data_IF_082129560320
#
_entry.id   IF_082129560320
#
_cell.length_a   1.000
_cell.length_b   1.000
_cell.length_c   1.000
_cell.angle_alpha   90.00
_cell.angle_beta   90.00
_cell.angle_gamma   90.00
#
_symmetry.space_group_name_H-M   'P 1'
#
loop_
_entity.id
_entity.type
_entity.pdbx_description
1 polymer ?
#
# COMPACT_ATOMS: atom_id res chain seq x y z
N UNK A 1 44.82 60.82 13.12
CA UNK A 1 43.49 60.94 12.19
C UNK A 1 43.16 60.03 12.24
N UNK A 2 42.38 59.76 12.82
CA UNK A 2 41.44 58.22 13.28
C UNK A 2 40.19 57.98 12.24
N UNK A 3 39.94 57.45 11.10
CA UNK A 3 39.11 57.55 10.31
C UNK A 3 38.03 56.69 10.82
N UNK A 4 37.21 57.18 12.12
CA UNK A 4 35.97 56.66 12.10
C UNK A 4 34.90 55.85 11.11
N UNK A 5 34.88 54.88 10.46
CA UNK A 5 33.85 54.43 9.45
C UNK A 5 32.97 53.40 10.09
N UNK A 6 31.99 54.62 10.51
CA UNK A 6 30.50 54.43 10.58
C UNK A 6 29.87 53.40 9.64
N UNK A 7 29.98 52.02 9.97
CA UNK A 7 29.12 50.86 9.00
C UNK A 7 27.48 51.12 8.88
N UNK A 8 26.95 52.20 8.74
CA UNK A 8 25.18 51.75 8.98
C UNK A 8 24.64 50.15 9.16
N UNK A 9 24.58 49.84 9.45
CA UNK A 9 23.94 48.21 9.22
C UNK A 9 22.75 48.64 8.94
N UNK A 10 22.53 48.57 8.03
CA UNK A 10 20.91 48.66 7.36
C UNK A 10 20.07 47.68 7.55
N UNK A 11 19.18 47.26 9.06
CA UNK A 11 18.45 46.44 9.33
C UNK A 11 17.36 45.57 7.92
N UNK A 12 16.68 46.65 7.26
CA UNK A 12 15.67 46.82 6.25
C UNK A 12 16.17 47.47 5.34
N UNK A 13 15.62 47.07 4.21
CA UNK A 13 15.17 47.89 2.90
C UNK A 13 13.97 47.36 2.27
N UNK A 14 13.39 48.76 1.51
CA UNK A 14 12.21 49.00 1.25
C UNK A 14 12.55 47.90 -0.30
N UNK A 15 11.44 47.36 -0.96
CA UNK A 15 11.63 46.88 -2.27
C UNK A 15 10.37 47.39 -3.44
N UNK A 16 11.55 47.59 -4.07
CA UNK A 16 10.84 48.38 -5.68
C UNK A 16 10.69 47.15 -6.90
N UNK A 17 9.33 46.90 -6.74
CA UNK A 17 9.22 46.12 -8.31
C UNK A 17 9.25 47.28 -9.64
N UNK A 18 10.33 46.60 -10.65
CA UNK A 18 10.37 47.11 -11.83
C UNK A 18 10.15 45.74 -12.99
N UNK A 19 10.23 46.33 -14.11
CA UNK A 19 10.03 45.58 -15.40
C UNK A 19 8.48 45.53 -16.00
N UNK A 20 7.91 44.19 -16.37
CA UNK A 20 6.65 44.24 -17.44
C UNK A 20 6.07 43.24 -16.10
N UNK A 21 4.34 43.97 -15.92
CA UNK A 21 3.42 43.12 -15.49
C UNK A 21 3.42 41.50 -16.09
N UNK A 22 2.69 40.92 -15.20
CA UNK A 22 1.93 40.79 -14.41
C UNK A 22 3.19 41.04 -13.21
N UNK A 23 2.98 41.13 -11.61
CA UNK A 23 4.03 41.45 -10.80
C UNK A 23 4.10 40.15 -9.47
N UNK A 24 4.73 39.92 -9.21
CA UNK A 24 4.42 38.77 -7.74
C UNK A 24 4.00 39.67 -6.65
N UNK A 25 3.17 39.02 -5.76
CA UNK A 25 2.76 39.30 -4.61
C UNK A 25 3.95 39.79 -3.54
N UNK A 26 4.48 41.04 -2.87
CA UNK A 26 5.94 40.58 -2.47
C UNK A 26 5.86 42.13 -1.33
N UNK A 27 6.39 41.44 -0.20
CA UNK A 27 6.52 42.48 1.02
C UNK A 27 6.73 43.94 0.54
N UNK A 28 6.71 45.00 0.93
CA UNK A 28 7.08 46.53 1.15
C UNK A 28 8.39 46.45 1.26
N UNK A 29 9.24 45.54 2.27
CA UNK A 29 10.66 45.59 2.94
C UNK A 29 10.82 44.29 3.03
N UNK A 30 12.41 44.05 2.79
CA UNK A 30 12.73 42.79 3.55
C UNK A 30 14.23 43.36 4.63
N UNK A 31 14.33 42.47 5.47
CA UNK A 31 15.65 42.40 6.12
C UNK A 31 16.93 42.27 5.02
N UNK A 32 17.92 43.01 5.43
CA UNK A 32 19.14 42.78 4.69
C UNK A 32 19.89 41.75 4.92
N UNK A 33 19.43 41.10 4.71
CA UNK A 33 20.13 39.03 4.47
C UNK A 33 19.95 38.93 3.77
N UNK A 34 21.37 37.53 3.15
CA UNK A 34 21.13 37.24 2.17
C UNK A 34 20.32 35.67 1.77
N UNK A 35 20.15 35.35 2.83
CA UNK A 35 18.91 34.53 3.07
C UNK A 35 17.35 34.91 2.94
N UNK A 36 17.04 35.82 3.16
CA UNK A 36 16.01 36.26 3.11
C UNK A 36 15.70 36.84 1.41
N UNK A 37 16.95 37.68 1.34
CA UNK A 37 16.78 37.92 -0.37
C UNK A 37 16.52 36.84 -1.06
N UNK A 38 17.19 35.62 -0.90
CA UNK A 38 17.17 34.32 -1.67
C UNK A 38 15.71 33.82 -1.18
N UNK A 39 14.76 34.00 -0.61
CA UNK A 39 13.77 33.63 0.19
C UNK A 39 12.69 34.71 -0.77
N UNK A 40 12.65 35.55 -1.22
CA UNK A 40 11.95 36.79 -1.86
C UNK A 40 11.98 36.39 -3.56
N UNK A 41 13.14 36.36 -3.82
CA UNK A 41 13.81 35.75 -5.14
C UNK A 41 13.15 34.48 -5.56
N UNK A 42 12.91 33.23 -4.43
CA UNK A 42 12.38 32.26 -4.62
C UNK A 42 10.71 32.10 -4.47
N UNK A 43 10.40 32.67 -3.64
CA UNK A 43 9.02 33.03 -3.32
C UNK A 43 7.90 33.52 -5.03
N UNK A 44 9.05 34.87 -5.36
CA UNK A 44 8.61 35.34 -6.61
C UNK A 44 8.81 34.42 -7.94
N UNK A 45 9.74 33.90 -8.00
CA UNK A 45 10.06 32.75 -9.04
C UNK A 45 8.74 31.65 -9.20
N UNK A 46 8.21 31.31 -7.77
CA UNK A 46 7.63 29.83 -7.91
C UNK A 46 6.09 31.01 -8.10
N UNK A 47 5.71 31.61 -7.93
CA UNK A 47 4.43 32.73 -8.07
C UNK A 47 4.25 32.57 -9.46
N UNK A 48 5.57 33.32 -10.27
CA UNK A 48 5.77 32.91 -11.95
C UNK A 48 5.26 31.54 -12.36
N UNK A 49 5.94 30.72 -11.52
CA UNK A 49 5.50 29.11 -11.96
C UNK A 49 4.30 28.79 -11.85
N UNK A 50 3.99 29.06 -10.68
CA UNK A 50 2.28 28.63 -10.66
C UNK A 50 1.43 29.27 -11.61
N UNK A 51 1.39 31.17 -11.73
CA UNK A 51 0.85 31.52 -12.61
C UNK A 51 0.81 31.04 -14.23
N UNK A 52 1.89 30.18 -14.95
CA UNK A 52 1.91 29.79 -16.26
C UNK A 52 2.92 30.59 -16.68
N UNK A 53 4.10 31.38 -16.17
CA UNK A 53 5.19 32.05 -16.55
C UNK A 53 6.67 31.11 -16.09
N UNK A 54 6.55 29.96 -16.81
CA UNK A 54 7.68 29.13 -16.26
C UNK A 54 9.18 30.00 -16.47
N UNK A 55 9.47 30.90 -17.60
CA UNK A 55 10.35 31.36 -18.19
C UNK A 55 10.34 32.98 -17.83
N UNK A 56 10.28 32.93 -16.38
CA UNK A 56 9.77 34.42 -15.81
C UNK A 56 11.73 34.34 -15.03
N UNK A 57 12.37 35.86 -15.69
CA UNK A 57 13.71 35.53 -14.76
C UNK A 57 13.55 37.04 -14.16
N UNK A 58 14.16 37.14 -12.56
CA UNK A 58 14.16 37.91 -12.02
C UNK A 58 15.93 38.70 -12.02
N UNK A 59 16.15 39.51 -11.74
CA UNK A 59 17.21 40.60 -11.34
C UNK A 59 17.24 41.65 -10.17
N UNK A 60 17.74 40.97 -9.10
CA UNK A 60 17.63 41.77 -8.16
C UNK A 60 19.11 42.71 -7.52
N UNK A 61 19.06 43.72 -7.43
CA UNK A 61 20.40 44.57 -7.07
C UNK A 61 19.84 46.14 -6.00
N UNK A 62 20.62 46.59 -5.27
CA UNK A 62 20.24 47.38 -4.60
C UNK A 62 20.84 49.02 -5.08
N UNK A 63 19.23 49.58 -5.89
CA UNK A 63 19.06 51.04 -6.11
C UNK A 63 19.61 51.92 -5.56
N UNK A 64 19.52 51.74 -4.28
CA UNK A 64 20.34 52.26 -3.23
C UNK A 64 20.76 52.05 -1.88
N UNK A 65 21.40 52.32 -0.87
CA UNK A 65 21.72 51.67 0.43
C UNK A 65 20.20 50.89 1.31
N UNK A 66 19.63 51.55 0.92
CA UNK A 66 18.14 51.72 1.63
C UNK A 66 16.97 50.59 0.67
N UNK A 67 17.20 50.35 -0.58
CA UNK A 67 15.85 50.33 -1.60
C UNK A 67 16.48 48.71 -2.27
N UNK A 68 15.78 47.50 -2.34
CA UNK A 68 16.07 47.03 -3.03
C UNK A 68 15.17 46.92 -4.37
N UNK A 69 16.01 46.77 -5.55
CA UNK A 69 14.96 46.61 -6.64
C UNK A 69 15.30 45.36 -7.22
N UNK A 70 13.81 44.86 -7.78
CA UNK A 70 13.31 43.47 -7.81
C UNK A 70 13.16 43.53 -9.13
N UNK A 71 13.75 43.44 -10.23
CA UNK A 71 13.38 43.43 -12.11
C UNK A 71 13.06 42.64 -12.66
N UNK A 72 11.70 41.90 -12.70
CA UNK A 72 11.25 41.21 -13.36
C UNK A 72 10.95 40.95 -14.81
N UNK A 73 11.40 39.82 -15.55
CA UNK A 73 11.17 39.66 -16.66
C UNK A 73 9.90 38.53 -16.75
N UNK A 74 8.30 38.23 -17.08
CA UNK A 74 7.69 37.44 -16.75
C UNK A 74 7.96 36.40 -18.07
N UNK A 75 8.29 36.46 -19.04
CA UNK A 75 8.79 35.81 -20.37
C UNK A 75 7.06 35.78 -20.99
N UNK A 76 6.96 34.35 -21.20
CA UNK A 76 5.60 33.94 -21.94
C UNK A 76 5.07 33.40 -21.21
N UNK A 77 4.05 33.80 -21.28
CA UNK A 77 2.89 32.86 -20.78
C UNK A 77 2.92 31.44 -21.52
N UNK A 78 3.13 30.30 -20.45
CA UNK A 78 2.81 29.00 -21.26
C UNK A 78 1.76 28.22 -20.93
N UNK A 79 1.48 27.40 -21.70
CA UNK A 79 0.58 26.45 -21.54
C UNK A 79 1.19 24.48 -21.57
N UNK A 80 0.22 23.87 -21.04
CA UNK A 80 0.70 22.63 -21.47
C UNK A 80 -0.09 21.94 -23.02
N UNK A 81 0.96 21.50 -23.59
CA UNK A 81 0.52 21.11 -24.47
C UNK A 81 -0.07 19.37 -24.59
N UNK A 82 0.93 18.76 -24.18
CA UNK A 82 1.36 17.10 -23.90
C UNK A 82 1.98 16.36 -23.22
N UNK A 83 1.25 16.08 -22.72
CA UNK A 83 1.81 14.92 -21.69
C UNK A 83 2.56 13.57 -22.26
N UNK A 84 4.35 13.42 -22.76
CA UNK A 84 4.59 11.83 -23.14
C UNK A 84 4.51 11.00 -22.19
N UNK A 85 4.66 10.11 -22.65
CA UNK A 85 5.80 8.63 -21.80
C UNK A 85 6.38 7.98 -23.00
N UNK A 86 7.59 7.32 -22.41
CA UNK A 86 8.29 7.06 -23.26
C UNK A 86 7.41 5.70 -24.12
N UNK A 87 8.03 4.93 -24.99
CA UNK A 87 7.37 3.88 -25.68
C UNK A 87 7.08 2.56 -25.11
N UNK A 88 7.77 2.28 -24.26
CA UNK A 88 8.41 1.19 -23.98
C UNK A 88 7.61 0.84 -22.51
N UNK A 89 6.50 1.83 -22.04
CA UNK A 89 5.61 1.71 -20.89
C UNK A 89 4.21 0.93 -21.76
N UNK A 90 4.11 -0.16 -20.74
CA UNK A 90 3.03 -0.98 -21.33
C UNK A 90 1.76 -0.53 -21.15
N UNK A 91 1.48 -0.12 -19.49
CA UNK A 91 0.33 0.38 -19.09
C UNK A 91 -0.34 1.28 -20.36
N UNK A 92 -1.96 1.80 -20.16
CA UNK A 92 -2.60 2.25 -21.24
C UNK A 92 -2.79 3.56 -20.77
N UNK A 93 -1.85 4.37 -21.70
CA UNK A 93 -2.20 6.40 -21.37
C UNK A 93 -3.35 6.34 -20.72
N UNK A 94 -4.47 6.38 -20.67
CA UNK A 94 -5.88 6.75 -19.82
C UNK A 94 -5.46 6.66 -18.67
N UNK A 95 -4.56 4.93 -18.33
CA UNK A 95 -4.78 4.62 -16.77
C UNK A 95 -3.29 5.90 -16.44
N UNK A 96 -2.58 5.89 -16.62
CA UNK A 96 -1.21 6.97 -16.38
C UNK A 96 -1.91 8.35 -16.17
N UNK A 97 -2.94 8.63 -16.70
CA UNK A 97 -3.85 10.35 -16.96
C UNK A 97 -5.20 10.21 -15.80
N UNK A 98 -5.50 9.17 -15.52
CA UNK A 98 -6.88 9.61 -15.01
C UNK A 98 -6.95 10.17 -13.83
N UNK A 99 -5.63 10.52 -13.00
CA UNK A 99 -5.46 11.06 -11.63
C UNK A 99 -4.60 12.71 -11.69
N UNK A 100 -4.35 12.41 -12.61
CA UNK A 100 -4.01 13.88 -13.30
C UNK A 100 -4.84 14.85 -13.58
N UNK A 101 -5.57 16.43 -12.55
CA UNK A 101 -6.47 17.03 -13.48
C UNK A 101 -5.50 18.73 -13.91
N UNK A 102 -4.38 18.03 -15.14
CA UNK A 102 -3.98 18.76 -15.92
C UNK A 102 -4.51 19.10 -17.34
N UNK A 103 -5.34 19.36 -17.69
CA UNK A 103 -5.79 19.24 -19.30
C UNK A 103 -4.93 19.98 -20.16
N UNK A 104 -4.45 19.63 -21.77
CA UNK A 104 -3.77 20.30 -22.60
C UNK A 104 -4.85 21.90 -22.85
N UNK A 105 -4.07 22.70 -23.00
CA UNK A 105 -4.85 24.42 -22.80
C UNK A 105 -4.70 24.77 -21.70
N UNK A 106 -5.06 24.41 -20.57
CA UNK A 106 -4.46 25.06 -19.57
C UNK A 106 -2.89 25.34 -18.79
N UNK A 107 -2.99 26.74 -18.36
CA UNK A 107 -1.62 27.49 -17.55
C UNK A 107 -0.49 26.28 -17.20
N UNK A 108 0.58 26.04 -17.74
CA UNK A 108 1.86 25.29 -17.38
C UNK A 108 1.63 25.53 -15.78
N UNK A 109 1.39 24.27 -14.52
CA UNK A 109 1.80 24.80 -13.20
C UNK A 109 2.16 23.33 -12.65
N UNK A 110 3.77 23.23 -12.36
CA UNK A 110 4.33 22.06 -11.96
C UNK A 110 3.87 21.52 -10.39
N UNK A 111 3.17 22.26 -9.93
CA UNK A 111 2.40 21.67 -9.06
C UNK A 111 1.84 20.30 -8.85
N UNK A 112 0.55 20.29 -9.80
CA UNK A 112 -0.58 19.50 -9.91
C UNK A 112 0.86 17.98 -10.55
N UNK A 113 1.98 18.15 -11.36
CA UNK A 113 2.56 17.29 -12.09
C UNK A 113 2.87 16.48 -10.61
N UNK A 114 3.72 17.42 -9.57
CA UNK A 114 4.48 16.61 -8.92
C UNK A 114 3.19 15.62 -8.06
N UNK A 115 2.24 15.89 -7.63
CA UNK A 115 0.79 15.20 -7.25
C UNK A 115 0.99 14.00 -7.73
N UNK A 116 0.41 14.53 -8.84
CA UNK A 116 -0.10 12.97 -9.92
C UNK A 116 1.34 12.25 -9.96
N UNK A 117 2.60 12.69 -10.06
CA UNK A 117 3.85 11.62 -9.97
C UNK A 117 3.46 10.85 -8.06
N UNK A 118 3.03 11.36 -7.56
CA UNK A 118 3.52 10.84 -6.19
C UNK A 118 2.10 9.74 -6.11
N UNK A 119 0.66 10.29 -6.74
CA UNK A 119 -0.32 9.48 -7.15
C UNK A 119 0.30 8.07 -7.75
N UNK A 120 1.11 8.27 -8.96
CA UNK A 120 1.21 7.14 -10.03
C UNK A 120 1.85 6.04 -9.09
N UNK A 121 2.94 6.42 -7.94
CA UNK A 121 3.62 5.29 -7.51
C UNK A 121 2.56 4.63 -6.94
N UNK A 122 1.68 4.99 -6.08
CA UNK A 122 1.00 4.45 -5.53
C UNK A 122 -0.23 2.57 -6.34
N UNK A 123 0.46 3.13 -7.40
CA UNK A 123 -0.19 1.94 -8.12
C UNK A 123 1.44 0.44 -8.50
N UNK A 124 0.54 -0.75 -7.33
CA UNK A 124 1.48 -1.71 -7.43
C UNK A 124 2.09 -2.12 -8.50
N UNK A 125 1.53 -1.72 -10.15
CA UNK A 125 1.96 -1.78 -11.38
C UNK A 125 2.94 -0.78 -11.92
N UNK A 126 3.31 0.06 -11.14
CA UNK A 126 4.43 1.26 -11.27
C UNK A 126 5.32 1.04 -9.84
N UNK A 127 6.60 0.67 -10.70
CA UNK A 127 7.55 1.28 -9.48
C UNK A 127 8.33 2.43 -9.52
N UNK A 128 8.29 3.18 -10.30
CA UNK A 128 8.82 4.55 -10.33
C UNK A 128 8.06 5.09 -11.51
N UNK A 129 8.07 6.62 -10.82
CA UNK A 129 7.81 7.72 -12.40
C UNK A 129 8.34 9.62 -11.98
N UNK A 130 9.17 9.57 -12.93
CA UNK A 130 10.09 11.16 -12.87
C UNK A 130 11.39 10.71 -12.87
N UNK A 131 12.09 11.80 -12.73
CA UNK A 131 11.90 13.14 -12.53
C UNK A 131 11.17 13.65 -14.40
N UNK A 132 10.12 14.48 -14.31
CA UNK A 132 9.97 15.15 -15.24
C UNK A 132 11.17 15.91 -16.32
N UNK A 133 11.16 15.27 -17.56
CA UNK A 133 11.85 16.41 -18.27
C UNK A 133 10.64 17.47 -19.48
N UNK A 134 10.91 18.95 -19.27
CA UNK A 134 10.06 19.79 -19.93
C UNK A 134 10.60 20.42 -21.29
N UNK A 135 9.59 20.20 -22.59
CA UNK A 135 10.45 20.50 -23.49
C UNK A 135 9.49 21.71 -24.10
N UNK A 136 9.79 22.40 -24.70
CA UNK A 136 9.16 23.46 -25.99
C UNK A 136 8.43 22.73 -27.10
N UNK A 137 7.05 22.62 -26.98
CA UNK A 137 6.86 22.06 -28.69
C UNK A 137 6.70 23.59 -29.14
N UNK A 138 6.37 23.06 -30.77
CA UNK A 138 6.52 23.76 -31.94
C UNK A 138 5.89 24.79 -31.69
N UNK A 139 4.34 24.94 -31.10
CA UNK A 139 3.74 26.17 -31.09
C UNK A 139 4.55 27.00 -29.58
N UNK A 140 5.07 26.71 -28.94
CA UNK A 140 6.34 27.29 -27.12
C UNK A 140 5.48 26.85 -26.64
N UNK A 141 4.23 25.58 -26.51
CA UNK A 141 3.53 25.55 -25.30
C UNK A 141 4.80 24.79 -24.88
N UNK A 142 4.36 23.95 -23.12
CA UNK A 142 4.97 23.10 -22.54
C UNK A 142 4.63 21.61 -23.12
N UNK A 143 5.49 20.55 -23.50
CA UNK A 143 5.45 19.11 -23.41
C UNK A 143 6.23 18.35 -22.43
N UNK A 144 5.47 18.20 -21.75
CA UNK A 144 6.18 17.13 -20.59
C UNK A 144 6.74 15.61 -21.07
N UNK A 145 7.60 15.03 -20.91
CA UNK A 145 8.24 13.94 -20.70
C UNK A 145 8.25 13.25 -19.83
N UNK A 146 7.34 12.03 -19.18
CA UNK A 146 7.46 11.87 -18.09
C UNK A 146 7.56 10.03 -18.21
N UNK A 147 9.27 10.06 -17.59
CA UNK A 147 9.57 8.58 -18.04
C UNK A 147 8.92 7.71 -16.37
N UNK A 148 8.09 6.87 -16.90
CA UNK A 148 7.49 5.41 -16.11
C UNK A 148 8.84 4.32 -16.01
N UNK A 149 9.17 4.24 -15.26
CA UNK A 149 9.38 2.82 -14.92
C UNK A 149 7.99 1.40 -14.65
N UNK A 150 7.83 0.65 -14.99
CA UNK A 150 6.86 -0.58 -14.37
C UNK A 150 7.09 -1.69 -13.90
N UNK A 151 6.31 -1.94 -12.63
CA UNK A 151 7.51 -3.12 -12.15
C UNK A 151 6.49 -4.53 -12.61
N UNK A 152 6.74 -6.16 -12.40
CA UNK A 152 6.22 -6.93 -12.91
C UNK A 152 4.79 -6.62 -13.21
N UNK A 153 4.37 -7.34 -14.30
CA UNK A 153 2.79 -7.48 -14.21
C UNK A 153 2.14 -8.22 -13.36
N UNK A 154 2.72 -9.06 -12.62
CA UNK A 154 2.44 -9.74 -11.37
C UNK A 154 3.57 -10.58 -10.94
N UNK A 155 2.84 -11.55 -10.18
CA UNK A 155 4.00 -12.70 -9.41
C UNK A 155 3.42 -13.97 -9.41
N UNK A 156 4.26 -15.25 -8.84
CA UNK A 156 3.21 -16.04 -8.63
C UNK A 156 3.89 -16.80 -7.61
N UNK A 157 3.51 -16.37 -6.49
CA UNK A 157 3.99 -17.35 -4.81
C UNK A 157 3.56 -18.59 -4.77
N UNK A 158 4.69 -19.51 -3.99
CA UNK A 158 4.55 -20.61 -3.57
C UNK A 158 4.94 -20.82 -1.89
N UNK A 159 4.31 -21.84 -1.14
CA UNK A 159 4.34 -21.76 0.64
C UNK A 159 4.35 -23.66 0.18
N UNK A 160 5.59 -24.27 1.15
CA UNK A 160 5.89 -25.36 1.41
C UNK A 160 5.57 -25.40 3.37
N UNK A 161 4.60 -26.16 3.67
CA UNK A 161 5.10 -26.46 5.05
C UNK A 161 5.66 -28.14 5.14
N UNK A 162 6.74 -28.68 5.89
CA UNK A 162 7.09 -29.59 6.35
C UNK A 162 7.20 -30.22 7.83
N UNK A 163 6.08 -31.08 7.95
CA UNK A 163 5.74 -31.43 9.72
C UNK A 163 6.44 -32.94 9.20
N UNK A 164 7.07 -33.55 10.71
CA UNK A 164 7.22 -35.39 10.86
C UNK A 164 6.09 -35.63 11.28
N UNK A 165 5.24 -35.44 11.44
CA UNK A 165 3.82 -35.99 11.75
C UNK A 165 2.92 -36.05 10.59
N UNK A 166 2.92 -34.74 9.98
CA UNK A 166 2.09 -34.43 8.73
C UNK A 166 2.35 -34.73 6.82
N UNK A 167 3.68 -34.99 7.11
CA UNK A 167 4.15 -34.82 6.23
C UNK A 167 4.67 -32.87 5.22
N UNK A 168 4.12 -33.32 3.94
CA UNK A 168 3.86 -31.98 3.24
C UNK A 168 2.56 -31.34 2.84
N UNK A 169 2.66 -30.01 3.23
CA UNK A 169 1.35 -29.36 2.53
C UNK A 169 2.10 -27.99 2.12
N UNK A 170 1.14 -27.67 1.20
CA UNK A 170 1.39 -26.08 0.56
C UNK A 170 0.93 -25.88 -0.30
N UNK A 171 0.48 -24.68 -1.16
CA UNK A 171 -0.26 -24.14 -1.79
C UNK A 171 0.37 -22.65 -2.56
N UNK A 172 -0.32 -22.38 -3.25
CA UNK A 172 0.40 -21.29 -4.91
C UNK A 172 -0.62 -20.23 -4.88
N UNK A 173 -0.37 -19.56 -5.41
CA UNK A 173 -0.92 -18.03 -5.73
C UNK A 173 -0.01 -17.35 -7.09
N UNK A 174 -0.86 -16.98 -7.50
CA UNK A 174 -0.82 -15.91 -8.91
C UNK A 174 -1.46 -14.88 -8.74
N UNK A 175 -0.94 -13.59 -8.90
CA UNK A 175 -1.13 -12.24 -8.84
C UNK A 175 -0.97 -11.67 -10.20
N UNK A 176 -1.74 -10.77 -10.94
CA UNK A 176 -1.67 -9.93 -12.27
C UNK A 176 -2.32 -8.75 -11.28
N UNK A 177 -1.13 -7.79 -11.62
CA UNK A 177 -1.33 -6.42 -11.23
C UNK A 177 -2.36 -5.02 -11.89
N UNK A 178 -1.94 -5.32 -13.28
CA UNK A 178 -2.24 -4.32 -14.49
C UNK A 178 -2.28 -5.57 -15.93
N UNK A 179 -3.85 -6.18 -15.65
CA UNK A 179 -3.95 -6.88 -16.79
C UNK A 179 -3.84 -5.92 -18.14
N UNK A 180 -2.98 -6.39 -19.47
CA UNK A 180 -2.93 -5.83 -20.29
C UNK A 180 -3.16 -3.94 -20.49
N UNK A 181 -2.27 -3.72 -18.90
CA UNK A 181 -1.56 -2.70 -18.54
C UNK A 181 -3.02 -1.24 -18.62
N UNK A 182 -4.49 -2.51 -18.14
CA UNK A 182 -5.42 -1.47 -17.71
C UNK A 182 -5.59 -1.30 -16.27
N UNK A 183 -4.65 -1.36 -15.56
CA UNK A 183 -4.68 -1.23 -14.42
C UNK A 183 -5.74 -2.88 -13.34
N UNK A 184 -6.09 -3.45 -13.95
CA UNK A 184 -7.20 -4.41 -13.47
C UNK A 184 -6.69 -5.59 -12.65
N UNK A 185 -6.95 -6.18 -11.56
CA UNK A 185 -6.26 -7.12 -10.92
C UNK A 185 -6.79 -8.52 -10.76
N UNK A 186 -5.83 -9.19 -10.54
CA UNK A 186 -6.38 -11.09 -10.87
C UNK A 186 -5.64 -11.40 -10.00
N UNK A 187 -6.35 -12.15 -8.77
CA UNK A 187 -5.14 -13.48 -8.04
C UNK A 187 -6.35 -14.32 -8.13
N UNK A 188 -5.59 -15.68 -7.88
CA UNK A 188 -6.09 -17.05 -8.07
C UNK A 188 -4.81 -17.67 -7.15
N UNK A 189 -5.53 -18.13 -6.19
CA UNK A 189 -5.00 -19.12 -5.30
C UNK A 189 -5.36 -20.51 -4.74
N UNK A 190 -4.58 -21.44 -4.85
CA UNK A 190 -5.03 -22.70 -4.26
C UNK A 190 -4.25 -23.27 -3.13
N UNK A 191 -4.69 -23.97 -2.03
CA UNK A 191 -3.97 -25.08 -1.84
C UNK A 191 -4.09 -26.03 -1.36
N UNK A 192 -3.64 -27.37 -0.95
CA UNK A 192 -3.46 -28.67 -0.44
C UNK A 192 -4.12 -29.07 0.81
N UNK A 193 -5.16 -29.86 1.31
CA UNK A 193 -5.59 -29.94 2.75
C UNK A 193 -5.13 -31.11 2.78
N UNK A 194 -4.50 -31.37 4.33
CA UNK A 194 -4.13 -32.64 4.64
C UNK A 194 -5.06 -33.96 4.19
N UNK A 195 -6.42 -34.14 3.98
CA UNK A 195 -7.35 -35.03 3.52
C UNK A 195 -7.64 -35.11 2.18
N UNK A 196 -6.89 -34.50 1.49
CA UNK A 196 -6.66 -34.85 -0.40
C UNK A 196 -7.60 -33.89 -0.68
N UNK A 197 -8.25 -32.65 -0.04
CA UNK A 197 -9.25 -31.39 -0.55
C UNK A 197 -7.94 -30.62 -1.26
N UNK A 198 -8.86 -29.62 -1.64
CA UNK A 198 -8.42 -28.21 -2.56
C UNK A 198 -9.00 -27.09 -1.92
N UNK A 199 -7.80 -26.24 -1.13
CA UNK A 199 -9.06 -24.91 -0.77
C UNK A 199 -8.58 -24.25 -2.34
N UNK A 200 -9.67 -23.31 -2.53
CA UNK A 200 -9.11 -22.24 -3.85
C UNK A 200 -9.81 -20.95 -3.97
N UNK A 201 -9.51 -20.09 -3.76
CA UNK A 201 -9.86 -18.76 -3.79
C UNK A 201 -9.42 -17.67 -5.27
N UNK A 202 -10.30 -16.69 -5.37
CA UNK A 202 -10.31 -15.98 -6.87
C UNK A 202 -10.61 -14.35 -6.17
N UNK A 203 -10.23 -13.72 -7.27
CA UNK A 203 -10.31 -12.31 -6.87
C UNK A 203 -9.96 -11.57 -7.96
N UNK A 204 -11.02 -10.47 -8.53
CA UNK A 204 -11.15 -9.62 -9.20
C UNK A 204 -11.67 -8.48 -9.06
N UNK A 205 -10.48 -7.51 -9.33
CA UNK A 205 -10.73 -6.15 -9.12
C UNK A 205 -10.76 -5.10 -10.81
N UNK A 206 -11.49 -4.22 -10.66
CA UNK A 206 -12.20 -3.48 -12.01
C UNK A 206 -11.86 -2.27 -11.21
N UNK A 207 -10.32 -1.47 -11.47
CA UNK A 207 -10.37 -0.01 -11.27
C UNK A 207 -10.91 1.23 -12.08
N UNK A 208 -11.29 1.94 -11.42
CA UNK A 208 -12.03 3.10 -12.13
C UNK A 208 -12.87 3.20 -13.01
N UNK A 209 -14.63 2.53 -11.98
CA UNK A 209 -15.63 2.60 -12.39
C UNK A 209 -16.23 4.17 -13.11
N UNK A 210 -16.95 4.36 -14.29
CA UNK A 210 -17.18 5.51 -14.79
C UNK A 210 -16.26 6.51 -14.79
N UNK A 211 -15.30 6.27 -14.45
CA UNK A 211 -14.14 7.63 -15.01
C UNK A 211 -13.75 8.46 -13.35
N UNK A 212 -14.26 7.36 -12.48
CA UNK A 212 -14.21 7.93 -10.96
C UNK A 212 -13.31 6.97 -10.29
N UNK A 213 -12.68 7.28 -9.19
CA UNK A 213 -11.65 6.37 -8.41
C UNK A 213 -12.35 5.29 -7.38
N UNK A 214 -13.74 5.12 -8.13
CA UNK A 214 -13.70 3.33 -7.56
C UNK A 214 -13.70 2.72 -8.14
N UNK A 215 -13.83 1.42 -7.22
CA UNK A 215 -13.17 0.08 -7.58
C UNK A 215 -14.78 -0.93 -7.79
N UNK A 216 -14.46 -1.54 -8.39
CA UNK A 216 -15.32 -3.05 -8.19
C UNK A 216 -14.63 -4.20 -7.92
N UNK A 217 -15.01 -4.87 -7.12
CA UNK A 217 -14.08 -6.28 -6.39
C UNK A 217 -15.36 -7.44 -6.36
N UNK A 218 -14.31 -8.38 -7.09
CA UNK A 218 -15.45 -9.52 -6.60
C UNK A 218 -14.60 -10.31 -6.17
N UNK A 219 -14.82 -11.42 -5.21
CA UNK A 219 -14.26 -12.92 -4.63
C UNK A 219 -15.19 -13.99 -4.62
N UNK A 220 -14.16 -15.15 -4.39
CA UNK A 220 -14.73 -16.18 -4.55
C UNK A 220 -14.06 -16.97 -4.04
N UNK A 221 -14.39 -17.42 -2.78
CA UNK A 221 -13.89 -18.94 -2.10
C UNK A 221 -14.36 -20.24 -1.64
N UNK A 222 -13.43 -20.92 -1.78
CA UNK A 222 -14.31 -22.48 -1.52
C UNK A 222 -13.20 -22.77 -0.51
N UNK A 223 -13.34 -23.79 0.45
CA UNK A 223 -12.56 -24.14 1.66
C UNK A 223 -12.86 -25.88 1.53
N UNK A 224 -12.42 -26.71 1.67
CA UNK A 224 -12.76 -27.85 2.35
C UNK A 224 -12.18 -28.63 3.67
N UNK A 225 -12.86 -27.87 4.73
CA UNK A 225 -12.61 -27.92 6.25
C UNK A 225 -11.87 -29.51 6.46
N UNK A 226 -13.07 -30.10 6.20
CA UNK A 226 -12.53 -32.03 6.27
C UNK A 226 -13.03 -33.13 5.01
N UNK A 227 -13.27 -34.23 5.06
CA UNK A 227 -12.94 -34.68 4.20
C UNK A 227 -14.42 -35.12 3.98
N UNK A 228 -14.94 -34.48 2.92
CA UNK A 228 -16.78 -34.42 2.52
C UNK A 228 -17.32 -33.38 2.94
N UNK A 229 -16.42 -32.32 3.58
CA UNK A 229 -17.24 -30.56 4.20
C UNK A 229 -17.09 -29.58 2.96
N UNK A 230 -17.35 -29.46 2.16
CA UNK A 230 -17.52 -27.87 1.35
C UNK A 230 -17.75 -26.69 1.83
N UNK A 231 -17.13 -25.45 2.13
CA UNK A 231 -17.64 -24.07 2.00
C UNK A 231 -17.53 -23.45 1.10
N UNK A 232 -18.57 -22.68 0.88
CA UNK A 232 -17.90 -21.13 -0.23
C UNK A 232 -18.98 -20.28 -0.40
N UNK A 233 -17.83 -19.00 -0.31
CA UNK A 233 -18.19 -17.39 -0.67
C UNK A 233 -18.49 -16.77 -1.35
N UNK A 234 -19.07 -15.84 -1.83
CA UNK A 234 -18.85 -15.35 -2.90
C UNK A 234 -18.82 -13.67 -2.54
N UNK A 235 -18.49 -12.68 -2.54
CA UNK A 235 -18.43 -11.46 -2.04
C UNK A 235 -18.35 -10.35 -3.50
N UNK A 236 -18.89 -9.48 -3.31
CA UNK A 236 -18.42 -7.75 -3.68
C UNK A 236 -18.71 -6.60 -3.28
N UNK A 237 -17.67 -5.89 -3.78
CA UNK A 237 -17.37 -4.93 -2.88
C UNK A 237 -17.31 -3.51 -3.79
N UNK A 238 -17.58 -2.08 -3.48
CA UNK A 238 -17.02 -0.67 -4.31
C UNK A 238 -16.49 -0.50 -3.05
N UNK A 239 -15.14 0.05 -3.52
CA UNK A 239 -14.32 0.21 -3.01
C UNK A 239 -13.44 2.20 -3.51
N UNK A 240 -14.00 3.03 -2.31
CA UNK A 240 -13.08 4.13 -3.02
C UNK A 240 -12.15 4.26 -2.02
N UNK A 241 -10.84 4.73 -3.18
CA UNK A 241 -9.70 5.52 -3.02
C UNK A 241 -9.52 6.46 -2.64
N UNK A 242 -9.32 7.01 -1.45
CA UNK A 242 -8.73 8.44 -1.24
C UNK A 242 -6.95 7.96 -0.71
N UNK A 243 -6.21 8.59 -1.96
CA UNK A 243 -4.75 8.28 -1.20
C UNK A 243 -4.39 6.80 -0.73
N UNK A 244 -3.97 7.69 0.59
CA UNK A 244 -3.35 6.26 1.07
C UNK A 244 -4.44 5.46 2.05
N UNK A 245 -6.21 5.59 1.60
CA UNK A 245 -6.88 4.84 2.73
C UNK A 245 -8.15 4.71 1.39
N UNK A 246 -8.47 3.39 1.50
CA UNK A 246 -9.58 3.19 0.96
C UNK A 246 -10.89 2.65 1.76
N UNK A 247 -12.02 2.74 1.55
CA UNK A 247 -13.09 2.88 2.15
C UNK A 247 -13.94 1.50 1.55
N UNK A 248 -14.35 0.54 1.61
CA UNK A 248 -15.43 -0.27 1.07
C UNK A 248 -16.76 -0.60 1.32
N UNK A 249 -17.40 -0.61 0.65
CA UNK A 249 -19.03 -1.37 1.21
C UNK A 249 -19.37 -2.47 0.11
N UNK A 250 -19.71 -3.11 0.67
CA UNK A 250 -20.22 -4.30 -0.27
C UNK A 250 -21.44 -5.54 0.44
N UNK A 251 -21.27 -6.83 0.17
CA UNK A 251 -22.00 -7.89 0.70
C UNK A 251 -21.69 -8.98 -0.32
N UNK A 252 -22.30 -10.59 0.20
CA UNK A 252 -21.55 -11.49 -0.20
C UNK A 252 -22.87 -12.67 0.49
N UNK A 253 -22.31 -14.22 -0.08
CA UNK A 253 -23.14 -15.28 0.27
C UNK A 253 -21.86 -15.77 1.10
N UNK A 254 -21.92 -16.87 2.39
CA UNK A 254 -21.31 -17.96 2.47
C UNK A 254 -22.04 -19.07 2.80
N UNK A 255 -21.85 -19.98 2.67
CA UNK A 255 -22.55 -21.59 2.26
C UNK A 255 -21.55 -22.76 2.60
N UNK A 256 -22.20 -23.66 3.82
CA UNK A 256 -21.42 -24.38 4.31
C UNK A 256 -22.45 -25.74 4.02
N UNK A 257 -21.56 -26.98 3.51
CA UNK A 257 -22.39 -28.66 2.78
C UNK A 257 -21.50 -29.53 4.02
N UNK A 258 -21.71 -29.78 5.69
CA UNK A 258 -21.07 -30.59 6.27
C UNK A 258 -21.43 -31.43 6.17
N UNK A 259 -20.79 -32.67 6.59
CA UNK A 259 -20.99 -34.05 6.32
C UNK A 259 -21.65 -34.33 6.87
N UNK A 260 -22.98 -35.26 7.24
CA UNK A 260 -23.99 -35.70 7.85
C UNK A 260 -24.76 -34.59 8.93
N UNK A 261 -24.64 -33.17 8.32
CA UNK A 261 -25.70 -32.11 9.45
C UNK A 261 -26.34 -31.60 8.29
N UNK A 262 -27.04 -30.42 8.81
CA UNK A 262 -27.75 -29.54 7.84
C UNK A 262 -27.04 -28.81 7.42
N UNK A 263 -27.38 -28.05 6.11
CA UNK A 263 -26.65 -27.10 5.43
C UNK A 263 -27.04 -25.65 6.20
N UNK A 264 -25.33 -25.19 6.70
CA UNK A 264 -25.30 -23.56 6.96
C UNK A 264 -25.30 -22.73 6.09
N UNK A 265 -26.05 -21.40 6.44
CA UNK A 265 -25.85 -20.52 5.21
C UNK A 265 -25.26 -18.91 6.00
N UNK A 266 -24.98 -17.76 4.98
CA UNK A 266 -25.08 -16.68 5.76
C UNK A 266 -24.98 -15.47 4.79
N UNK A 267 -25.71 -14.92 5.09
CA UNK A 267 -26.22 -13.53 3.70
C UNK A 267 -25.32 -12.00 4.76
N UNK A 268 -24.83 -11.54 3.41
CA UNK A 268 -24.66 -10.24 4.97
C UNK A 268 -23.89 -9.11 3.76
N UNK A 269 -24.27 -8.21 4.57
CA UNK A 269 -23.56 -6.82 4.02
C UNK A 269 -21.91 -6.36 4.92
N UNK A 270 -20.85 -5.76 3.59
CA UNK A 270 -19.71 -5.59 4.50
C UNK A 270 -19.38 -3.82 4.71
N UNK A 271 -18.75 -3.41 5.54
CA UNK A 271 -17.79 -2.44 4.88
C UNK A 271 -16.47 -2.16 5.55
N UNK A 272 -15.77 -1.76 5.02
CA UNK A 272 -14.35 -2.12 5.43
C UNK A 272 -13.40 -0.41 5.11
N UNK A 273 -12.58 -0.49 5.55
CA UNK A 273 -11.64 0.11 5.71
C UNK A 273 -9.76 -0.15 5.59
N UNK A 274 -9.03 0.14 4.81
CA UNK A 274 -7.98 -0.22 4.44
C UNK A 274 -6.92 1.01 4.54
N UNK A 275 -5.69 1.09 4.86
CA UNK A 275 -4.68 2.31 5.15
C UNK A 275 -3.35 1.95 4.84
N UNK A 276 -2.85 2.63 4.28
CA UNK A 276 -1.41 2.40 3.95
C UNK A 276 -0.61 3.49 3.72
N UNK A 277 0.17 3.62 4.55
CA UNK A 277 1.20 4.69 4.92
C UNK A 277 2.90 3.72 4.97
N UNK A 278 2.80 2.91 4.05
CA UNK A 278 4.45 2.28 4.18
C UNK A 278 5.18 2.62 2.69
N UNK A 279 6.47 3.22 3.03
CA UNK A 279 7.36 3.40 1.66
C UNK A 279 8.84 2.29 2.16
N UNK A 280 9.33 2.63 0.49
CA UNK A 280 10.36 1.89 0.23
C UNK A 280 11.46 2.11 0.77
N UNK A 281 12.05 1.20 1.37
CA UNK A 281 13.46 1.41 2.42
C UNK A 281 14.33 0.19 1.47
N UNK A 282 15.89 0.68 1.86
CA UNK A 282 16.95 -0.34 1.09
C UNK A 282 17.24 -1.50 1.81
N UNK A 283 16.13 -1.29 3.02
CA UNK A 283 16.12 -2.60 4.18
C UNK A 283 14.59 -3.55 3.36
N UNK A 284 13.79 -2.68 2.70
CA UNK A 284 12.48 -3.26 2.76
C UNK A 284 11.19 -2.12 2.51
N UNK A 285 9.73 -2.50 2.59
CA UNK A 285 8.76 -1.62 3.23
C UNK A 285 8.97 -1.61 4.54
N UNK A 286 8.51 -0.08 4.87
CA UNK A 286 9.23 0.79 6.54
C UNK A 286 7.59 1.44 5.98
N UNK A 287 7.09 1.51 7.38
CA UNK A 287 5.35 2.20 7.97
C UNK A 287 4.48 1.37 8.75
N UNK A 288 3.73 2.08 8.38
CA UNK A 288 2.00 1.61 8.87
C UNK A 288 1.28 1.04 7.60
N UNK A 289 0.57 -0.02 7.64
CA UNK A 289 -0.46 -0.62 7.19
C UNK A 289 -1.64 -1.12 7.53
N UNK A 290 -2.93 -0.97 7.42
CA UNK A 290 -3.57 -2.45 7.89
C UNK A 290 -4.99 -2.05 7.37
N UNK A 291 -6.20 -2.90 7.36
CA UNK A 291 -7.28 -3.03 7.39
C UNK A 291 -8.41 -3.70 8.62
N UNK A 292 -9.74 -3.79 8.02
CA UNK A 292 -10.62 -3.69 9.11
C UNK A 292 -11.24 -3.73 8.51
N UNK A 293 -12.31 -5.38 8.22
CA UNK A 293 -13.79 -5.24 7.56
C UNK A 293 -14.52 -5.51 8.58
N UNK A 294 -15.67 -5.61 8.70
CA UNK A 294 -16.79 -5.70 9.39
C UNK A 294 -17.86 -6.08 8.24
N UNK A 295 -18.67 -7.50 9.08
CA UNK A 295 -19.58 -7.89 8.06
C UNK A 295 -21.04 -7.93 9.59
N UNK A 296 -21.92 -7.96 8.81
CA UNK A 296 -23.62 -8.51 9.01
C UNK A 296 -24.07 -8.60 8.24
N UNK A 297 -25.43 -9.65 8.52
CA UNK A 297 -25.95 -9.97 8.46
C UNK A 297 -26.83 -11.34 8.67
N UNK A 298 -27.87 -11.83 7.62
CA UNK A 298 -28.61 -13.50 8.32
C UNK A 298 -27.99 -14.50 8.20
N UNK A 299 -27.88 -15.21 9.05
CA UNK A 299 -27.17 -16.73 9.49
C UNK A 299 -28.52 -17.46 9.54
N UNK A 300 -28.10 -18.49 8.78
CA UNK A 300 -29.63 -20.05 9.06
C UNK A 300 -28.10 -20.95 9.37
N UNK A 301 -28.49 -21.62 10.63
CA UNK A 301 -28.09 -22.93 11.02
C UNK A 301 -29.11 -24.08 10.88
N UNK A 302 -28.82 -25.49 11.47
CA UNK A 302 -29.97 -25.98 11.35
C UNK A 302 -31.40 -26.31 12.05
N UNK A 303 -31.14 -25.16 12.83
CA UNK A 303 -32.33 -25.14 14.05
C UNK A 303 -33.11 -24.05 13.77
N UNK A 304 -32.36 -22.72 12.85
CA UNK A 304 -32.84 -21.13 13.52
C UNK A 304 -32.01 -20.74 12.41
N UNK A 305 -32.81 -19.37 12.78
CA UNK A 305 -32.41 -17.89 11.71
C UNK A 305 -31.90 -16.90 12.69
N UNK A 306 -30.64 -16.33 12.35
CA UNK A 306 -30.79 -15.15 13.39
C UNK A 306 -29.50 -14.14 12.89
N UNK A 307 -29.50 -12.96 13.46
CA UNK A 307 -28.51 -11.98 13.46
C UNK A 307 -26.74 -12.43 13.65
N UNK A 308 -25.89 -12.31 12.57
CA UNK A 308 -24.86 -13.03 12.66
C UNK A 308 -23.63 -11.27 12.66
N UNK A 309 -22.91 -10.88 13.80
CA UNK A 309 -22.24 -10.13 12.87
C UNK A 309 -20.24 -10.55 12.86
N UNK A 310 -19.11 -10.47 12.32
CA UNK A 310 -18.06 -10.53 12.58
C UNK A 310 -17.51 -9.62 11.60
N UNK A 311 -16.21 -9.29 12.50
CA UNK A 311 -15.11 -8.64 11.83
C UNK A 311 -13.82 -9.16 11.99
N UNK A 312 -12.83 -8.68 10.75
CA UNK A 312 -11.46 -9.04 10.90
C UNK A 312 -10.58 -7.85 10.62
N UNK A 313 -9.53 -7.80 11.51
CA UNK A 313 -8.44 -7.01 11.24
C UNK A 313 -6.77 -7.14 10.93
N UNK A 314 -6.19 -6.43 10.22
CA UNK A 314 -4.68 -7.03 10.05
C UNK A 314 -4.11 -5.39 9.99
N UNK A 315 -3.44 -5.64 10.92
CA UNK A 315 -2.04 -4.70 11.56
C UNK A 315 -1.17 -4.91 11.12
N UNK A 316 0.00 -4.22 10.20
CA UNK A 316 1.39 -4.11 10.01
C UNK A 316 2.23 -3.01 10.46
N UNK A 317 3.54 -3.30 11.20
CA UNK A 317 4.29 -2.03 11.53
C UNK A 317 5.61 -2.34 11.33
N UNK A 318 6.27 -1.53 10.48
CA UNK A 318 8.20 -1.99 10.43
C UNK A 318 8.66 -0.20 10.23
N UNK A 319 9.67 -0.49 11.20
CA UNK A 319 10.80 0.19 10.92
C UNK A 319 12.28 -0.11 10.84
N UNK A 320 13.23 0.67 10.52
CA UNK A 320 14.34 0.44 10.71
C UNK A 320 15.25 1.27 10.94
N UNK A 321 16.37 0.63 11.53
CA UNK A 321 17.76 1.87 12.12
C UNK A 321 19.43 0.79 11.44
N UNK A 322 19.50 1.64 10.55
CA UNK A 322 20.83 0.79 9.66
C UNK A 322 20.46 -0.68 9.05
N UNK A 323 21.18 -1.85 9.35
CA UNK A 323 20.62 -2.96 9.54
C UNK A 323 19.38 -3.59 10.22
N UNK A 324 19.16 -3.24 11.49
CA UNK A 324 18.26 -3.38 11.74
C UNK A 324 17.03 -3.03 11.73
N UNK A 325 15.86 -3.83 11.69
CA UNK A 325 14.57 -3.73 11.39
C UNK A 325 13.70 -4.32 12.73
N UNK A 326 12.77 -3.74 13.55
CA UNK A 326 11.65 -4.11 14.06
C UNK A 326 10.21 -4.17 13.07
N UNK A 327 9.83 -5.01 13.28
CA UNK A 327 8.60 -5.54 12.58
C UNK A 327 7.26 -5.87 13.49
N UNK A 328 6.10 -5.97 13.55
CA UNK A 328 4.90 -6.40 14.46
C UNK A 328 3.60 -6.68 13.27
N UNK A 329 3.40 -7.90 13.37
CA UNK A 329 2.34 -7.76 12.52
C UNK A 329 1.06 -8.42 14.02
N UNK A 330 -0.38 -8.23 13.84
CA UNK A 330 -1.17 -8.02 14.53
C UNK A 330 -2.22 -8.03 13.53
N UNK A 331 -3.00 -9.27 13.85
CA UNK A 331 -4.38 -10.22 13.07
C UNK A 331 -5.11 -10.65 13.99
N UNK A 332 -6.29 -10.53 13.83
CA UNK A 332 -7.53 -10.84 14.46
C UNK A 332 -9.04 -11.14 13.94
N UNK A 333 -9.74 -11.73 14.01
CA UNK A 333 -10.98 -12.00 13.79
C UNK A 333 -12.00 -12.52 14.17
N UNK A 334 -13.02 -13.04 14.35
CA UNK A 334 -13.87 -13.58 14.94
C UNK A 334 -15.30 -13.01 14.84
N UNK A 335 -16.52 -13.77 15.38
CA UNK A 335 -17.82 -13.67 15.39
C UNK A 335 -18.04 -12.37 16.60
N UNK A 336 -18.54 -11.34 16.53
CA UNK A 336 -18.88 -10.32 17.78
C UNK A 336 -20.04 -10.34 18.38
N UNK A 337 -21.27 -10.73 17.56
CA UNK A 337 -22.48 -10.94 17.98
C UNK A 337 -23.35 -12.05 16.97
N UNK A 338 -23.86 -12.95 18.07
CA UNK A 338 -24.57 -13.93 17.07
C UNK A 338 -24.07 -15.10 17.75
N UNK A 339 -24.78 -16.21 17.21
CA UNK A 339 -24.60 -18.00 17.38
C UNK A 339 -23.37 -18.19 16.66
N UNK A 340 -22.49 -19.13 16.81
CA UNK A 340 -21.92 -19.54 16.37
C UNK A 340 -22.19 -20.77 14.78
N UNK A 341 -22.26 -20.12 13.65
CA UNK A 341 -22.00 -21.24 12.99
C UNK A 341 -20.94 -22.37 13.05
N UNK A 342 -21.27 -24.04 13.24
CA UNK A 342 -20.29 -24.75 13.71
C UNK A 342 -19.30 -24.42 12.25
N UNK A 343 -19.57 -24.66 11.17
CA UNK A 343 -18.68 -24.10 10.32
C UNK A 343 -18.28 -22.95 10.28
N UNK A 344 -18.06 -21.98 10.47
CA UNK A 344 -17.58 -20.71 10.51
C UNK A 344 -16.69 -20.50 11.41
N UNK A 345 -15.85 -21.04 11.55
CA UNK A 345 -14.70 -20.72 12.33
C UNK A 345 -13.49 -20.65 11.54
N UNK A 346 -12.82 -19.58 12.15
CA UNK A 346 -11.64 -19.42 11.44
C UNK A 346 -10.15 -20.68 11.50
N UNK A 347 -9.71 -21.25 10.65
CA UNK A 347 -8.66 -22.58 11.07
C UNK A 347 -7.44 -21.52 11.10
N UNK A 348 -6.45 -22.06 12.38
CA UNK A 348 -5.30 -21.01 12.55
C UNK A 348 -4.49 -22.17 12.70
N UNK A 349 -3.36 -21.80 12.17
CA UNK A 349 -1.52 -22.64 12.38
C UNK A 349 -0.79 -23.01 11.15
N UNK A 350 0.27 -22.84 11.37
CA UNK A 350 1.54 -22.82 10.02
C UNK A 350 1.66 -21.23 9.12
N UNK A 351 2.30 -21.17 8.67
CA UNK A 351 3.25 -20.15 8.07
C UNK A 351 2.68 -18.43 7.96
N UNK A 352 1.18 -18.62 7.94
CA UNK A 352 0.43 -17.24 7.64
C UNK A 352 -0.13 -16.78 8.86
N UNK A 353 -0.08 -17.80 10.06
CA UNK A 353 -0.70 -17.34 11.04
C UNK A 353 0.31 -17.67 12.37
N UNK A 354 0.36 -19.05 12.82
CA UNK A 354 1.14 -19.53 13.84
C UNK A 354 2.11 -20.23 13.65
N UNK A 355 3.02 -19.72 13.29
CA UNK A 355 4.18 -20.41 13.14
C UNK A 355 4.90 -21.37 14.26
N UNK A 356 5.32 -22.45 13.79
CA UNK A 356 5.64 -23.62 14.77
C UNK A 356 4.57 -24.29 15.15
N UNK A 357 3.11 -23.96 14.72
CA UNK A 357 2.14 -25.13 14.72
C UNK A 357 1.83 -25.40 13.83
N UNK A 358 1.34 -26.64 13.82
CA UNK A 358 0.43 -27.36 12.45
C UNK A 358 -0.32 -26.57 11.69
N UNK A 359 -0.14 -26.43 10.45
CA UNK A 359 -1.21 -25.60 9.62
C UNK A 359 -2.93 -26.55 9.79
N UNK A 360 -3.69 -25.62 9.78
CA UNK A 360 -4.88 -25.26 10.17
C UNK A 360 -5.20 -26.32 12.28
N UNK A 361 -4.42 -26.58 12.81
CA UNK A 361 -4.52 -27.10 14.11
C UNK A 361 -5.45 -26.77 15.13
N UNK A 362 -5.27 -25.63 14.68
CA UNK A 362 -6.75 -24.93 15.28
C UNK A 362 -8.11 -24.25 14.91
N UNK A 363 -9.05 -24.53 15.50
CA UNK A 363 -10.75 -23.89 15.20
C UNK A 363 -11.16 -23.19 15.57
N UNK A 364 -10.95 -21.51 15.70
CA UNK A 364 -11.56 -20.84 16.80
C UNK A 364 -12.62 -19.23 15.93
N UNK A 365 -13.14 -19.68 16.79
CA UNK A 365 -14.78 -18.49 16.54
C UNK A 365 -14.38 -17.04 16.74
N UNK A 366 -13.55 -16.70 17.65
CA UNK A 366 -12.82 -15.32 17.79
C UNK A 366 -11.27 -15.29 18.16
N UNK A 367 -10.20 -15.13 17.67
CA UNK A 367 -9.17 -15.14 17.39
C UNK A 367 -8.38 -13.71 17.72
N UNK A 368 -7.18 -13.57 17.92
CA UNK A 368 -5.93 -12.55 18.28
C UNK A 368 -4.52 -12.66 17.79
N UNK A 369 -4.13 -12.65 17.56
CA UNK A 369 -2.52 -12.76 16.96
C UNK A 369 -1.43 -11.60 16.94
N UNK A 370 -0.34 -11.88 17.66
CA UNK A 370 0.36 -10.93 17.42
C UNK A 370 1.89 -11.84 17.17
N UNK A 371 2.74 -11.28 16.05
CA UNK A 371 3.67 -11.52 15.64
C UNK A 371 4.96 -10.88 15.28
N UNK A 372 5.83 -9.89 16.94
CA UNK A 372 6.94 -9.51 16.99
C UNK A 372 8.07 -10.02 16.10
N UNK A 373 9.06 -9.03 15.53
CA UNK A 373 10.07 -9.71 14.58
C UNK A 373 11.26 -8.45 14.64
N UNK A 374 12.16 -9.07 15.20
CA UNK A 374 13.95 -8.44 14.95
C UNK A 374 14.06 -8.88 13.80
N UNK A 375 15.16 -8.30 12.69
CA UNK A 375 15.48 -8.57 11.76
C UNK A 375 16.58 -7.76 11.63
N UNK A 376 18.01 -8.73 10.99
CA UNK A 376 19.03 -8.18 10.59
C UNK A 376 19.79 -8.57 9.22
N UNK A 377 20.02 -7.19 8.47
CA UNK A 377 20.31 -7.05 7.30
C UNK A 377 19.60 -6.39 6.18
N UNK A 378 19.80 -6.81 4.98
CA UNK A 378 19.36 -5.18 3.59
C UNK A 378 18.20 -6.66 2.57
N UNK A 379 17.64 -5.75 2.15
CA UNK A 379 16.70 -6.65 1.35
C UNK A 379 16.81 -7.75 0.44
N UNK A 380 18.24 -7.64 0.30
CA UNK A 380 19.43 -8.70 -0.52
C UNK A 380 18.91 -10.03 0.26
N UNK A 381 19.25 -9.71 1.62
CA UNK A 381 19.31 -11.02 2.88
C UNK A 381 18.95 -10.21 4.03
N UNK A 382 18.30 -11.02 5.08
CA UNK A 382 17.88 -10.74 6.20
C UNK A 382 17.52 -12.38 6.98
N UNK A 383 18.61 -12.02 8.40
CA UNK A 383 18.01 -13.40 9.37
C UNK A 383 16.92 -12.36 10.06
N UNK A 384 15.88 -13.17 11.00
CA UNK A 384 15.46 -12.68 11.68
C UNK A 384 15.25 -13.50 12.75
N UNK A 385 14.41 -13.32 14.05
CA UNK A 385 13.62 -14.13 14.85
C UNK A 385 12.55 -13.58 15.19
N UNK A 386 11.42 -14.36 15.79
CA UNK A 386 10.10 -14.16 15.91
C UNK A 386 9.72 -14.81 17.16
N UNK A 387 8.49 -13.96 17.46
CA UNK A 387 7.87 -15.08 18.01
C UNK A 387 6.22 -14.60 17.66
N UNK A 388 4.98 -15.47 17.73
CA UNK A 388 4.07 -15.60 17.71
C UNK A 388 2.98 -15.82 18.59
N UNK A 389 2.13 -15.31 19.39
CA UNK A 389 1.37 -14.86 20.55
C UNK A 389 0.26 -14.81 20.12
N UNK A 390 -0.49 -16.17 20.37
CA UNK A 390 -2.52 -16.15 20.25
C UNK A 390 -3.14 -15.91 21.00
N UNK A 391 -3.95 -15.83 21.29
CA UNK A 391 -5.83 -15.44 21.64
C UNK A 391 -6.66 -16.40 21.17
N UNK A 392 -7.09 -17.45 21.12
CA UNK A 392 -8.22 -17.94 20.57
C UNK A 392 -9.39 -18.29 21.57
N UNK A 393 -10.05 -18.18 20.68
CA UNK A 393 -11.73 -18.70 21.57
C UNK A 393 -12.13 -20.21 20.85
N UNK A 394 -11.58 -21.04 20.89
CA UNK A 394 -11.73 -22.38 19.92
C UNK A 394 -13.19 -23.33 20.37
N UNK A 395 -13.85 -23.70 19.42
CA UNK A 395 -14.74 -24.40 19.85
C UNK A 395 -15.12 -25.92 20.51
N UNK A 396 -13.28 -26.19 21.12
CA UNK A 396 -13.76 -27.35 21.51
C UNK A 396 -13.31 -27.40 22.74
N UNK A 397 -11.93 -26.34 23.01
CA UNK A 397 -11.11 -26.39 23.95
C UNK A 397 -11.54 -24.85 25.38
N UNK A 398 -12.23 -24.04 24.81
CA UNK A 398 -12.34 -22.85 24.97
C UNK A 398 -11.11 -21.96 25.00
N UNK A 399 -11.14 -20.93 26.22
CA UNK A 399 -9.93 -19.90 25.36
C UNK A 399 -8.80 -20.45 25.95
N UNK A 400 -7.73 -20.47 24.78
CA UNK A 400 -6.00 -21.35 24.32
C UNK A 400 -5.45 -20.10 23.88
N UNK A 401 -3.60 -20.24 24.55
CA UNK A 401 -2.73 -18.59 24.34
C UNK A 401 -1.73 -19.51 23.85
N UNK A 402 -1.90 -20.05 22.62
CA UNK A 402 -0.69 -20.55 22.05
C UNK A 402 0.57 -19.42 21.73
N UNK A 403 1.46 -20.17 22.13
CA UNK A 403 3.15 -19.51 21.59
C UNK A 403 3.77 -19.69 21.45
N UNK A 404 4.61 -19.09 20.05
CA UNK A 404 5.53 -19.87 19.55
C UNK A 404 6.88 -19.04 19.41
N UNK A 405 7.94 -19.06 18.84
CA UNK A 405 8.86 -18.73 18.84
C UNK A 405 10.03 -19.52 17.44
N UNK A 406 10.54 -18.64 16.74
CA UNK A 406 11.89 -19.30 15.72
C UNK A 406 12.28 -18.20 15.11
N UNK A 407 12.75 -18.59 14.34
CA UNK A 407 13.94 -17.92 13.77
C UNK A 407 14.17 -18.25 11.64
N UNK A 408 14.34 -17.04 10.98
CA UNK A 408 14.54 -17.43 9.48
C UNK A 408 15.24 -16.85 9.14
N UNK A 409 15.21 -16.88 7.91
CA UNK A 409 16.36 -16.20 6.41
C UNK A 409 15.06 -15.79 5.34
N UNK A 410 14.99 -14.43 4.77
CA UNK A 410 14.44 -14.37 3.93
C UNK A 410 15.47 -12.81 2.75
N UNK A 411 15.29 -13.01 1.65
CA UNK A 411 15.93 -12.28 0.76
C UNK A 411 15.29 -12.02 -0.72
N UNK A 412 15.97 -11.32 -1.77
CA UNK A 412 15.46 -10.99 -3.17
C UNK A 412 16.44 -11.09 -3.54
N UNK A 413 16.93 -11.95 -4.79
CA UNK A 413 17.93 -12.24 -5.51
C UNK A 413 16.90 -12.12 -7.27
N UNK A 414 17.31 -11.65 -8.19
CA UNK A 414 17.10 -11.83 -9.72
C UNK A 414 15.42 -11.92 -9.77
N UNK A 415 14.94 -11.05 -8.76
CA UNK A 415 13.04 -11.36 -9.42
C UNK A 415 12.75 -12.24 -8.46
N UNK A 416 13.24 -13.56 -7.85
CA UNK A 416 12.68 -14.16 -6.69
C UNK A 416 12.81 -13.57 -5.23
N UNK A 417 11.84 -13.55 -4.84
CA UNK A 417 12.11 -13.57 -3.26
C UNK A 417 12.03 -14.95 -2.60
N UNK A 418 12.11 -15.05 -1.48
CA UNK A 418 12.38 -16.01 -0.38
C UNK A 418 12.59 -15.90 0.61
N UNK A 419 11.56 -16.60 1.62
CA UNK A 419 11.43 -16.41 3.23
C UNK A 419 11.65 -18.60 3.87
N UNK A 420 11.94 -18.51 4.32
CA UNK A 420 12.28 -20.01 4.89
C UNK A 420 13.02 -19.41 6.57
N UNK A 421 12.24 -20.35 7.44
CA UNK A 421 12.72 -20.41 8.81
C UNK A 421 12.08 -21.62 9.53
N UNK A 422 12.20 -21.61 10.72
CA UNK A 422 11.75 -22.52 11.13
C UNK A 422 11.47 -22.19 12.47
N UNK A 423 10.11 -22.24 12.96
CA UNK A 423 9.04 -21.97 14.74
C UNK A 423 8.86 -23.07 15.16
N UNK A 424 8.81 -23.11 16.65
CA UNK A 424 8.25 -24.36 17.76
C UNK A 424 7.39 -23.81 18.84
N UNK A 425 6.16 -24.75 19.45
CA UNK A 425 5.52 -24.49 20.75
C UNK A 425 6.66 -23.99 21.51
N UNK A 426 6.35 -23.05 22.43
CA UNK A 426 7.59 -22.53 23.25
C UNK A 426 7.17 -24.13 24.44
N UNK A 427 5.88 -24.55 24.42
CA UNK A 427 6.18 -25.30 25.82
C UNK A 427 5.72 -27.08 25.37
N UNK A 428 6.28 -27.09 23.82
CA UNK A 428 6.63 -28.40 23.17
C UNK A 428 8.23 -28.29 23.26
N UNK A 429 8.96 -27.39 23.07
CA UNK A 429 10.73 -27.00 23.33
C UNK A 429 11.06 -27.51 21.81
N UNK A 430 12.32 -26.92 21.40
CA UNK A 430 12.61 -27.12 19.14
C UNK A 430 12.69 -28.43 19.16
N UNK A 431 12.74 -29.22 20.20
CA UNK A 431 12.64 -30.66 19.54
C UNK A 431 10.85 -31.19 18.74
N UNK A 432 10.24 -30.10 18.86
CA UNK A 432 9.13 -30.08 17.95
C UNK A 432 8.79 -29.11 16.71
N UNK A 433 10.42 -28.27 16.52
CA UNK A 433 10.43 -27.34 15.03
C UNK A 433 9.76 -28.03 13.94
N UNK A 434 9.06 -26.95 13.74
CA UNK A 434 8.73 -27.14 12.04
C UNK A 434 9.26 -25.78 11.10
N UNK A 435 9.29 -26.54 9.73
CA UNK A 435 10.11 -25.47 8.53
C UNK A 435 9.14 -25.38 7.93
N UNK A 436 9.35 -24.00 7.37
CA UNK A 436 8.53 -23.68 6.21
C UNK A 436 9.57 -22.46 5.32
N UNK A 437 8.95 -22.78 3.81
CA UNK A 437 9.47 -21.99 3.05
C UNK A 437 8.59 -21.76 1.88
N UNK A 438 8.60 -20.40 1.89
CA UNK A 438 8.14 -19.70 0.88
C UNK A 438 8.45 -18.61 0.24
N UNK A 439 8.34 -19.02 -1.32
CA UNK A 439 9.22 -18.41 -2.38
C UNK A 439 7.97 -17.68 -3.51
N UNK A 440 8.37 -16.59 -4.08
CA UNK A 440 7.86 -15.67 -5.02
C UNK A 440 8.30 -15.18 -6.17
N UNK A 441 7.92 -15.15 -7.25
CA UNK A 441 8.91 -14.93 -8.56
C UNK A 441 8.17 -14.24 -9.42
N UNK A 442 8.61 -12.80 -9.27
CA UNK A 442 7.90 -11.84 -10.31
C UNK A 442 7.96 -12.74 -12.16
N UNK A 443 6.46 -12.17 -12.27
CA UNK A 443 6.34 -12.66 -13.97
C UNK A 443 6.18 -11.65 -14.75
#
# INVERSE_FOLDING_TARGET
MTVLLITALLTSAAIKITGAPPFPPLPDSVEVNDEKIAEIRDDALNWYLQTGYPFAAIAMYFSTADTLTINTVPGRHAFLEEIRFPDSVRTIRSVLLREINLQPGTPYNPEPVSEWLTALQRYPFIESAGPVSVFLGPGGNIVLLVPVEEAPVGWFSGDLDFSSSGGFTGGGEIVFTSIFGTGRRLELAASAVEWGGVDAAGLYREPWILGSPLSVQLEIEQQVPDSGSVIREWGSSVILSLGNIDVSGGGGTWQSWPVNQAEESYRYGSAGIAVDFTGNSRQGREGFSGTLTTEAGSAAGPDSTYLLTRAETEMNYTTFKGMFGLGITAKGGGIISGDWLPSMVTRLGGYGTLRGYVKDSWRAGAWGIASPEISLGETATQVYIFSDIGVLDTADDGMQYPISAGLGLRGTTGGLRFDAGSGFPIDQGPGSARFYLSAVISL
#
